data_IF_417001432974
#
_entry.id   IF_417001432974
#
_cell.length_a   1.000
_cell.length_b   1.000
_cell.length_c   1.000
_cell.angle_alpha   90.00
_cell.angle_beta   90.00
_cell.angle_gamma   90.00
#
_symmetry.space_group_name_H-M   'P 1'
#
loop_
_entity.id
_entity.type
_entity.pdbx_description
1 polymer ?
#
# COMPACT_ATOMS: atom_id res chain seq x y z
N UNK A 1 2.82 2.87 57.41
CA UNK A 1 2.18 2.33 56.41
C UNK A 1 2.00 2.55 54.96
N UNK A 2 2.97 4.16 54.71
CA UNK A 2 3.28 4.82 53.36
C UNK A 2 4.32 4.56 52.73
N UNK A 3 4.93 3.17 52.63
CA UNK A 3 6.45 2.70 52.19
C UNK A 3 5.97 1.57 51.14
N UNK A 4 5.19 0.65 50.96
CA UNK A 4 4.79 -0.18 50.16
C UNK A 4 3.90 0.14 48.79
N UNK A 5 2.99 0.73 49.19
CA UNK A 5 2.48 1.79 48.24
C UNK A 5 3.58 2.08 46.88
N UNK A 6 4.77 2.85 47.42
CA UNK A 6 5.49 3.60 46.59
C UNK A 6 6.33 2.27 46.12
N UNK A 7 6.88 1.12 46.17
CA UNK A 7 7.58 0.29 45.72
C UNK A 7 6.75 -0.30 44.58
N UNK A 8 5.31 -0.66 45.03
CA UNK A 8 4.77 -1.48 43.93
C UNK A 8 4.31 -0.55 42.77
N UNK A 9 4.36 0.50 42.88
CA UNK A 9 4.19 1.80 41.44
C UNK A 9 5.31 1.76 40.93
N UNK A 10 6.35 1.38 41.23
CA UNK A 10 7.94 1.83 40.61
C UNK A 10 8.17 0.06 39.71
N UNK A 11 7.48 -0.91 40.33
CA UNK A 11 7.97 -2.30 40.04
C UNK A 11 6.56 -2.45 38.48
N UNK A 12 5.42 -1.67 38.97
CA UNK A 12 4.54 -1.36 37.90
C UNK A 12 5.08 -0.88 36.55
N UNK A 13 5.73 0.33 37.04
CA UNK A 13 6.46 1.50 36.08
C UNK A 13 7.86 0.70 34.91
N UNK A 14 8.38 -0.42 35.73
CA UNK A 14 9.47 -1.08 35.32
C UNK A 14 8.92 -1.98 34.81
N UNK A 15 7.44 -2.44 34.62
CA UNK A 15 7.23 -3.55 34.15
C UNK A 15 6.45 -3.45 32.64
N UNK A 16 6.08 -2.07 32.82
CA UNK A 16 5.60 -1.58 31.65
C UNK A 16 6.56 -1.44 30.76
N UNK A 17 7.72 -0.33 31.02
CA UNK A 17 8.86 -0.09 30.40
C UNK A 17 9.24 -1.45 30.07
N UNK A 18 9.77 -2.45 30.74
CA UNK A 18 9.90 -3.43 30.31
C UNK A 18 9.20 -4.20 29.19
N UNK A 19 7.95 -4.27 29.30
CA UNK A 19 6.74 -5.02 28.03
C UNK A 19 6.83 -4.13 26.94
N UNK A 20 7.14 -2.61 26.89
CA UNK A 20 7.13 -1.60 25.93
C UNK A 20 8.72 -1.86 25.06
N UNK A 21 9.63 -2.33 26.00
CA UNK A 21 10.92 -2.71 25.12
C UNK A 21 10.86 -4.10 24.58
N UNK A 22 10.06 -4.67 25.04
CA UNK A 22 9.81 -6.65 23.98
C UNK A 22 8.70 -6.31 23.08
N UNK A 23 8.15 -5.17 23.15
CA UNK A 23 6.79 -4.70 21.77
C UNK A 23 7.97 -3.92 20.83
N UNK A 24 9.06 -3.68 21.61
CA UNK A 24 9.91 -2.60 20.63
C UNK A 24 10.94 -3.46 19.67
N UNK A 25 11.07 -4.91 20.38
CA UNK A 25 11.87 -5.91 20.15
C UNK A 25 11.73 -6.84 18.48
N UNK A 26 10.61 -6.45 18.28
CA UNK A 26 10.15 -7.32 17.04
C UNK A 26 11.63 -7.39 16.35
N UNK A 27 12.26 -8.10 16.34
CA UNK A 27 13.40 -8.07 15.16
C UNK A 27 13.02 -7.37 13.71
N UNK A 28 13.30 -6.74 13.61
CA UNK A 28 13.34 -5.60 12.10
C UNK A 28 14.13 -6.46 11.18
N UNK A 29 13.58 -6.91 10.34
CA UNK A 29 14.11 -7.58 8.90
C UNK A 29 13.65 -7.14 7.92
N UNK A 30 14.97 -6.47 7.25
CA UNK A 30 14.43 -6.00 5.92
C UNK A 30 14.51 -6.59 4.34
N UNK A 31 13.00 -6.80 3.91
CA UNK A 31 12.84 -7.80 3.43
C UNK A 31 13.29 -7.05 1.71
N UNK A 32 13.47 -6.42 1.59
CA UNK A 32 13.56 -5.56 0.16
C UNK A 32 14.43 -4.08 0.89
N UNK A 33 15.82 -3.73 0.48
CA UNK A 33 16.00 -2.62 0.40
C UNK A 33 15.81 -1.46 -0.54
N UNK A 34 16.52 -0.48 -0.91
CA UNK A 34 16.31 0.74 -1.44
C UNK A 34 15.57 0.23 -3.10
N UNK A 35 17.42 -0.34 -3.68
CA UNK A 35 17.65 -0.67 -5.05
C UNK A 35 16.91 -1.75 -5.33
N UNK A 36 16.29 -2.82 -4.31
CA UNK A 36 15.66 -4.21 -5.02
C UNK A 36 14.25 -3.08 -4.89
N UNK A 37 13.75 -2.43 -3.86
CA UNK A 37 12.28 -2.15 -3.67
C UNK A 37 12.10 -1.38 -5.47
N UNK A 38 12.90 -0.46 -5.93
CA UNK A 38 12.79 0.31 -7.20
C UNK A 38 12.79 -0.65 -8.18
N UNK A 39 13.91 -1.69 -8.53
CA UNK A 39 13.96 -2.68 -9.32
C UNK A 39 12.28 -3.51 -9.60
N UNK A 40 11.65 -3.85 -8.66
CA UNK A 40 10.11 -4.58 -8.41
C UNK A 40 9.33 -3.20 -8.99
N UNK A 41 9.41 -2.16 -8.20
CA UNK A 41 8.52 -0.64 -9.03
C UNK A 41 8.66 -1.09 -10.70
N UNK A 42 10.12 -0.97 -10.96
CA UNK A 42 10.28 -0.26 -12.53
C UNK A 42 9.69 -1.81 -13.14
N UNK A 43 10.08 -3.11 -12.66
CA UNK A 43 9.36 -4.02 -13.43
C UNK A 43 7.94 -4.16 -13.56
N UNK A 44 6.95 -3.69 -12.25
CA UNK A 44 5.82 -3.37 -12.50
C UNK A 44 5.52 -3.02 -13.79
N UNK A 45 6.01 -1.60 -13.66
CA UNK A 45 5.59 -0.43 -14.86
C UNK A 45 6.05 -0.78 -15.93
N UNK A 46 6.84 -2.16 -16.28
CA UNK A 46 6.77 -2.83 -17.82
C UNK A 46 5.38 -3.66 -17.67
N UNK A 47 5.31 -4.53 -17.09
CA UNK A 47 4.07 -5.13 -16.95
C UNK A 47 2.88 -4.49 -16.96
N UNK A 48 2.71 -3.01 -16.33
CA UNK A 48 2.04 -2.08 -16.57
C UNK A 48 1.25 -1.99 -18.20
N UNK A 49 2.85 -1.35 -18.60
CA UNK A 49 2.99 -0.90 -19.57
C UNK A 49 2.84 -1.56 -21.38
N UNK A 50 3.13 -3.00 -20.81
CA UNK A 50 3.10 -4.42 -21.81
C UNK A 50 0.99 -4.56 -21.89
N UNK A 51 0.56 -4.53 -20.58
CA UNK A 51 -0.69 -4.67 -20.31
C UNK A 51 -1.71 -3.99 -21.37
N UNK A 52 -1.14 -2.47 -21.33
CA UNK A 52 -1.68 -1.07 -21.70
C UNK A 52 -1.01 -0.56 -23.38
N UNK A 53 -0.07 -1.36 -23.87
CA UNK A 53 0.54 -0.29 -24.89
C UNK A 53 -0.40 0.17 -25.91
N UNK A 54 -1.59 -0.20 -25.95
CA UNK A 54 -2.50 0.09 -26.80
C UNK A 54 -3.37 1.33 -26.57
N UNK A 55 -3.16 1.50 -25.59
CA UNK A 55 -4.00 2.54 -24.95
C UNK A 55 -3.05 3.89 -24.61
N UNK A 56 -3.97 4.74 -25.58
CA UNK A 56 -3.08 6.54 -25.48
C UNK A 56 -3.10 7.13 -24.16
N UNK A 57 -3.95 6.82 -23.22
CA UNK A 57 -4.08 7.18 -21.67
C UNK A 57 -4.24 6.21 -20.52
N UNK A 58 -3.41 6.20 -19.46
CA UNK A 58 -3.74 5.14 -18.46
C UNK A 58 -4.03 5.98 -16.99
N UNK A 59 -5.03 5.45 -15.95
CA UNK A 59 -5.10 6.08 -14.69
C UNK A 59 -4.04 5.47 -13.77
N UNK A 60 -3.53 5.80 -12.89
CA UNK A 60 -2.77 5.54 -11.74
C UNK A 60 -3.59 5.62 -10.82
N UNK A 61 -4.66 5.36 -9.94
CA UNK A 61 -5.55 5.52 -8.45
C UNK A 61 -4.66 5.36 -7.63
N UNK A 62 -3.96 5.73 -6.71
CA UNK A 62 -2.83 5.38 -5.88
C UNK A 62 -3.60 5.94 -4.20
N UNK A 63 -3.78 4.56 -3.59
CA UNK A 63 -4.44 4.80 -2.32
C UNK A 63 -3.59 5.93 -1.21
N UNK A 64 -4.52 6.67 -0.41
CA UNK A 64 -3.58 7.77 0.00
C UNK A 64 -2.02 6.55 1.29
N UNK A 65 -1.35 7.63 1.30
CA UNK A 65 0.08 6.87 2.09
C UNK A 65 0.81 5.91 1.18
N UNK A 66 1.77 5.44 0.93
CA UNK A 66 2.68 4.56 0.62
C UNK A 66 2.27 4.09 -0.82
N UNK A 67 1.43 3.58 -0.99
CA UNK A 67 0.41 3.06 -1.96
C UNK A 67 0.51 4.68 -3.24
N UNK A 68 0.09 5.89 -2.85
CA UNK A 68 -0.04 7.05 -3.71
C UNK A 68 1.60 7.20 -3.93
N UNK A 69 2.18 7.48 -3.13
CA UNK A 69 3.90 7.44 -3.02
C UNK A 69 4.12 6.84 -4.59
N UNK A 70 4.12 4.99 -4.40
CA UNK A 70 4.27 3.88 -4.60
C UNK A 70 3.61 4.51 -6.94
N UNK A 71 2.80 5.05 -6.48
CA UNK A 71 1.83 5.72 -7.96
C UNK A 71 2.46 6.66 -8.28
N UNK A 72 3.19 7.58 -7.57
CA UNK A 72 3.90 8.86 -8.18
C UNK A 72 5.07 7.95 -8.91
N UNK A 73 6.21 6.85 -8.25
CA UNK A 73 7.29 5.95 -8.84
C UNK A 73 7.08 5.73 -10.20
N UNK A 74 5.34 5.14 -10.09
CA UNK A 74 5.55 3.93 -11.25
C UNK A 74 4.61 5.09 -12.70
N UNK A 75 4.24 6.03 -12.23
CA UNK A 75 4.31 7.69 -13.40
C UNK A 75 5.77 7.71 -13.99
N UNK A 76 6.82 8.17 -13.08
CA UNK A 76 7.75 8.28 -13.40
C UNK A 76 8.39 7.58 -14.86
N UNK A 77 8.54 5.76 -13.73
CA UNK A 77 8.98 4.96 -14.77
C UNK A 77 8.10 4.57 -15.96
N UNK A 78 6.70 4.72 -16.09
CA UNK A 78 5.76 4.87 -17.31
C UNK A 78 5.89 5.74 -18.06
N UNK A 79 6.69 6.76 -17.90
CA UNK A 79 6.69 8.27 -18.66
C UNK A 79 8.23 7.47 -19.12
N UNK A 80 9.11 7.31 -18.48
CA UNK A 80 10.54 6.84 -19.10
C UNK A 80 10.39 5.96 -20.06
N UNK A 81 9.53 4.96 -20.06
CA UNK A 81 9.71 3.42 -21.08
C UNK A 81 8.49 3.99 -21.84
N UNK A 82 7.83 4.60 -22.01
CA UNK A 82 6.61 5.05 -22.84
C UNK A 82 6.19 6.18 -23.04
N UNK A 83 5.69 6.25 -24.65
CA UNK A 83 4.67 7.37 -25.08
C UNK A 83 2.87 7.77 -24.13
N UNK A 84 2.91 6.84 -23.69
CA UNK A 84 1.60 6.57 -22.68
C UNK A 84 1.25 8.15 -22.22
N UNK A 85 -0.10 8.85 -21.67
CA UNK A 85 -0.41 9.74 -21.43
C UNK A 85 -0.80 8.91 -19.99
N UNK A 86 -0.29 9.35 -18.36
CA UNK A 86 -0.66 9.19 -17.61
C UNK A 86 -0.92 9.53 -16.53
N UNK A 87 -2.55 9.80 -16.28
CA UNK A 87 -2.78 10.43 -15.31
C UNK A 87 -2.96 9.82 -13.90
N UNK A 88 -2.30 10.91 -12.57
CA UNK A 88 -2.66 10.06 -11.60
C UNK A 88 -3.48 10.55 -10.98
N UNK A 89 -4.32 10.14 -10.38
CA UNK A 89 -5.55 10.06 -8.97
C UNK A 89 -5.21 9.65 -7.55
N UNK A 90 -5.73 10.61 -6.51
CA UNK A 90 -5.62 10.06 -5.44
C UNK A 90 -6.44 9.34 -4.75
N UNK A 91 -7.04 8.30 -4.05
CA UNK A 91 -7.98 7.48 -3.50
C UNK A 91 -8.03 7.62 -1.49
N UNK A 92 -8.32 8.57 -1.63
CA UNK A 92 -8.37 9.03 0.35
C UNK A 92 -10.05 8.01 0.67
N UNK A 93 -9.47 7.91 2.15
CA UNK A 93 -10.42 7.64 2.76
C UNK A 93 -10.52 7.68 4.58
N UNK A 94 -11.14 8.02 5.57
CA UNK A 94 -11.06 8.08 6.54
C UNK A 94 -10.06 6.17 7.44
N UNK A 95 -9.10 5.84 7.55
CA UNK A 95 -9.39 5.02 8.16
C UNK A 95 -9.72 4.56 10.08
N UNK A 96 -10.56 5.69 10.41
CA UNK A 96 -10.61 5.47 11.49
C UNK A 96 -12.29 5.29 11.52
N UNK A 97 -12.77 5.46 10.53
CA UNK A 97 -14.38 4.98 10.13
C UNK A 97 -14.68 3.19 10.73
N UNK A 98 -15.56 3.30 11.83
CA UNK A 98 -15.93 1.79 12.10
C UNK A 98 -16.69 0.88 11.10
N UNK A 99 -17.51 1.88 10.26
CA UNK A 99 -18.55 1.35 9.57
C UNK A 99 -18.16 2.09 8.15
N UNK A 100 -17.65 1.09 7.29
CA UNK A 100 -17.61 1.27 5.42
C UNK A 100 -17.00 2.92 5.53
N UNK A 101 -15.92 3.67 5.20
CA UNK A 101 -15.17 4.42 5.02
C UNK A 101 -16.29 5.37 4.11
N UNK A 102 -16.39 6.63 3.37
CA UNK A 102 -16.57 7.25 2.05
C UNK A 102 -15.32 7.06 1.46
N UNK A 103 -15.35 6.47 0.21
CA UNK A 103 -13.77 6.74 -0.20
C UNK A 103 -13.92 8.04 -1.38
N UNK A 104 -13.33 8.79 -1.43
CA UNK A 104 -12.77 9.93 -2.20
C UNK A 104 -12.11 9.59 -3.28
N UNK A 105 -12.32 10.27 -4.03
CA UNK A 105 -11.19 10.01 -5.55
C UNK A 105 -11.33 11.20 -5.92
N UNK A 106 -9.70 12.13 -5.51
CA UNK A 106 -9.45 13.56 -6.11
C UNK A 106 -9.26 13.53 -7.89
N UNK A 107 -9.82 13.50 -7.94
CA UNK A 107 -10.58 13.92 -9.70
C UNK A 107 -12.20 13.52 -10.00
N UNK A 108 -11.91 14.39 -11.49
CA UNK A 108 -13.55 14.09 -11.90
C UNK A 108 -13.74 12.85 -12.45
N UNK A 109 -14.96 12.53 -12.56
CA UNK A 109 -15.63 11.07 -12.51
C UNK A 109 -15.43 10.81 -14.27
N UNK A 110 -15.94 12.22 -15.07
CA UNK A 110 -14.93 12.09 -16.55
C UNK A 110 -14.02 11.56 -16.97
N UNK A 111 -13.13 11.96 -16.28
CA UNK A 111 -11.62 11.77 -16.22
C UNK A 111 -11.72 10.16 -16.58
N UNK A 112 -12.26 9.65 -15.60
CA UNK A 112 -11.88 7.95 -15.83
C UNK A 112 -12.98 6.89 -16.92
N UNK A 113 -13.83 7.75 -17.77
CA UNK A 113 -14.81 7.42 -18.65
C UNK A 113 -13.59 6.44 -19.57
N UNK A 114 -14.39 5.03 -19.87
CA UNK A 114 -13.74 4.46 -21.23
C UNK A 114 -12.11 4.36 -21.34
N UNK A 115 -11.51 4.40 -19.94
CA UNK A 115 -9.87 4.43 -19.30
C UNK A 115 -9.28 3.21 -19.11
N UNK A 116 -8.88 2.78 -19.01
CA UNK A 116 -7.81 1.79 -18.24
C UNK A 116 -7.26 2.61 -16.86
N UNK A 117 -7.92 1.74 -15.69
CA UNK A 117 -7.30 2.44 -14.22
C UNK A 117 -6.63 1.47 -13.81
N UNK A 118 -5.81 1.46 -13.39
CA UNK A 118 -4.72 0.74 -12.16
C UNK A 118 -4.66 1.43 -10.41
N UNK A 119 -5.12 0.94 -9.91
CA UNK A 119 -5.72 1.09 -8.38
C UNK A 119 -4.09 0.45 -7.84
N UNK A 120 -3.56 1.87 -7.08
CA UNK A 120 -2.00 1.17 -6.49
C UNK A 120 -2.37 0.94 -5.04
N UNK A 121 -1.92 0.17 -4.15
CA UNK A 121 -1.48 -0.22 -2.79
C UNK A 121 0.10 -0.42 -2.69
N UNK A 122 0.36 -0.23 -1.15
CA UNK A 122 1.49 -0.44 -0.86
C UNK A 122 1.51 -1.76 -0.85
N UNK A 123 0.75 -2.59 0.43
CA UNK A 123 0.71 -3.96 0.82
C UNK A 123 -0.61 -4.75 0.74
N UNK A 124 -0.85 -5.47 -0.27
CA UNK A 124 -2.22 -6.40 0.13
C UNK A 124 -1.87 -7.47 0.98
N UNK A 125 -3.00 -6.96 2.10
CA UNK A 125 -3.07 -7.93 3.38
C UNK A 125 -4.09 -9.22 3.43
N UNK A 126 -5.52 -8.39 3.79
CA UNK A 126 -6.88 -9.11 3.91
C UNK A 126 -7.40 -8.65 2.81
N UNK A 127 -7.21 -7.65 1.83
CA UNK A 127 -7.99 -6.91 0.57
C UNK A 127 -9.17 -6.08 1.06
N UNK A 128 -8.96 -6.15 2.37
CA UNK A 128 -10.73 -5.14 3.07
C UNK A 128 -10.47 -3.69 2.42
N UNK A 129 -9.26 -3.37 2.30
CA UNK A 129 -8.78 -1.93 1.97
C UNK A 129 -8.82 -1.66 0.11
N UNK A 130 -8.82 -2.54 -0.56
CA UNK A 130 -8.57 -2.00 -2.16
C UNK A 130 -10.21 -2.93 -1.89
N UNK A 131 -11.24 -3.82 -1.24
CA UNK A 131 -11.88 -4.15 -1.77
C UNK A 131 -13.05 -2.87 -1.41
N UNK A 132 -12.49 -2.14 -0.45
CA UNK A 132 -13.71 -0.55 -0.44
C UNK A 132 -13.19 0.31 -1.42
N UNK A 133 -11.65 0.29 -1.33
CA UNK A 133 -11.78 1.40 -2.79
C UNK A 133 -11.47 0.99 -4.44
N UNK A 134 -12.38 -0.09 -4.49
CA UNK A 134 -12.68 -0.35 -5.74
C UNK A 134 -14.30 0.26 -6.40
N UNK A 135 -15.33 0.06 -4.85
CA UNK A 135 -16.35 0.44 -5.07
C UNK A 135 -16.40 1.96 -5.99
N UNK A 136 -16.10 2.90 -5.97
CA UNK A 136 -16.32 3.99 -6.44
C UNK A 136 -15.94 3.82 -8.20
N UNK A 137 -15.38 3.04 -8.47
CA UNK A 137 -15.15 2.70 -10.05
C UNK A 137 -15.62 1.47 -10.59
N UNK A 138 -16.45 1.05 -9.68
CA UNK A 138 -18.01 0.22 -10.18
C UNK A 138 -18.89 0.84 -10.71
N UNK A 139 -19.21 2.15 -10.23
CA UNK A 139 -20.07 3.21 -10.71
C UNK A 139 -19.78 3.39 -12.08
N UNK A 140 -18.61 3.32 -12.74
CA UNK A 140 -17.81 4.01 -13.78
C UNK A 140 -17.87 3.69 -14.83
N UNK A 141 -18.36 3.68 -16.24
CA UNK A 141 -18.11 3.04 -17.72
C UNK A 141 -16.47 2.90 -17.54
N UNK A 142 -15.28 1.71 -17.01
CA UNK A 142 -14.18 1.93 -17.80
C UNK A 142 -13.77 0.87 -18.19
N UNK A 143 -12.66 1.35 -19.17
CA UNK A 143 -12.28 -0.21 -20.08
C UNK A 143 -11.74 -0.75 -19.81
N UNK A 144 -11.07 -0.74 -17.91
CA UNK A 144 -10.41 -2.06 -17.41
C UNK A 144 -10.16 -1.56 -16.03
N UNK A 145 -10.41 -2.28 -15.11
CA UNK A 145 -9.92 -1.64 -14.06
C UNK A 145 -8.86 -3.11 -13.28
N UNK A 146 -7.77 -3.13 -13.03
CA UNK A 146 -6.90 -3.68 -12.66
C UNK A 146 -6.20 -3.17 -11.00
N UNK A 147 -5.53 -3.91 -10.04
CA UNK A 147 -4.68 -4.02 -9.23
C UNK A 147 -3.27 -3.64 -9.00
N UNK A 148 -2.35 -3.19 -8.39
CA UNK A 148 -1.05 -2.92 -8.69
C UNK A 148 -0.89 -3.10 -6.84
N UNK A 149 0.17 -3.72 -6.66
CA UNK A 149 0.70 -3.39 -5.25
C UNK A 149 2.16 -4.32 -4.86
N UNK A 150 2.98 -3.58 -3.89
CA UNK A 150 4.10 -3.68 -4.28
C UNK A 150 4.38 -4.78 -3.20
N UNK A 151 3.55 -5.51 -2.44
CA UNK A 151 3.71 -6.45 -1.48
C UNK A 151 2.41 -7.56 -1.35
N UNK A 152 2.47 -8.45 -1.96
CA UNK A 152 1.68 -9.54 -1.58
C UNK A 152 1.68 -10.15 -0.36
N UNK A 153 0.87 -10.25 0.80
CA UNK A 153 0.93 -11.35 1.83
C UNK A 153 0.24 -12.66 1.78
N UNK A 154 -0.43 -12.73 1.05
CA UNK A 154 -1.19 -14.03 0.73
C UNK A 154 -1.82 -14.61 1.85
N UNK A 155 -2.58 -13.37 2.54
CA UNK A 155 -3.66 -13.66 3.28
C UNK A 155 -5.34 -13.06 3.32
N UNK A 156 -5.43 -13.73 1.94
CA UNK A 156 -6.92 -12.81 1.94
C UNK A 156 -8.07 -13.26 2.21
N UNK A 157 -8.72 -12.18 2.93
CA UNK A 157 -10.08 -11.96 3.48
C UNK A 157 -11.15 -11.58 2.83
N UNK A 158 -10.82 -10.78 1.47
CA UNK A 158 -11.89 -10.88 0.92
C UNK A 158 -10.93 -11.26 -0.57
N UNK A 159 -12.14 -11.21 -1.36
CA UNK A 159 -11.79 -11.89 -2.58
C UNK A 159 -11.08 -11.07 -3.66
N UNK A 160 -9.82 -10.51 -3.53
CA UNK A 160 -9.20 -9.64 -3.97
C UNK A 160 -7.91 -10.43 -4.07
N UNK A 161 -7.69 -10.72 -5.71
CA UNK A 161 -5.69 -10.31 -5.76
C UNK A 161 -5.46 -8.97 -6.52
N UNK A 162 -4.24 -9.34 -7.26
CA UNK A 162 -3.34 -8.08 -7.66
C UNK A 162 -2.88 -8.58 -9.05
N UNK A 163 -3.24 -7.64 -10.06
CA UNK A 163 -2.66 -8.19 -11.62
C UNK A 163 -1.52 -7.81 -11.63
N UNK A 164 -0.74 -6.81 -10.45
CA UNK A 164 0.71 -6.50 -10.66
C UNK A 164 1.02 -6.66 -9.40
N UNK A 165 2.01 -7.50 -9.07
CA UNK A 165 2.67 -7.81 -7.82
C UNK A 165 4.11 -7.56 -7.87
N UNK A 166 5.16 -6.94 -6.85
CA UNK A 166 6.29 -5.99 -6.60
C UNK A 166 6.51 -7.99 -6.48
N UNK A 167 6.69 -7.86 -4.88
CA UNK A 167 7.22 -9.59 -4.11
C UNK A 167 5.86 -9.87 -3.39
N UNK A 168 5.89 -11.06 -3.18
CA UNK A 168 4.95 -12.16 -2.70
C UNK A 168 5.50 -13.05 -1.76
N UNK A 169 5.00 -13.10 -0.56
CA UNK A 169 5.45 -14.26 0.59
C UNK A 169 4.47 -14.32 1.13
N UNK A 170 4.30 -15.38 2.20
CA UNK A 170 3.35 -15.64 3.26
C UNK A 170 4.07 -15.39 4.02
N UNK A 171 3.26 -14.74 5.18
CA UNK A 171 3.81 -14.55 6.76
C UNK A 171 2.90 -15.13 7.73
N UNK A 172 3.16 -15.15 9.00
CA UNK A 172 2.27 -15.23 10.20
C UNK A 172 1.27 -14.47 10.32
N UNK A 173 0.16 -14.62 11.08
CA UNK A 173 -0.47 -13.88 11.38
C UNK A 173 -0.54 -12.96 12.78
N UNK A 174 0.63 -12.93 13.18
CA UNK A 174 1.31 -11.56 13.95
C UNK A 174 2.69 -11.36 13.37
N UNK A 175 2.92 -11.56 12.47
CA UNK A 175 3.99 -10.48 11.51
C UNK A 175 3.12 -9.77 10.94
N UNK A 176 3.88 -8.23 10.89
CA UNK A 176 3.69 -7.07 10.03
C UNK A 176 4.44 -6.91 8.92
N UNK A 177 3.85 -6.15 7.78
CA UNK A 177 5.16 -5.69 6.60
C UNK A 177 4.84 -4.63 6.51
N UNK A 178 6.03 -3.81 6.68
CA UNK A 178 5.76 -1.88 6.22
C UNK A 178 6.45 -1.58 5.18
N UNK A 179 5.80 -0.79 4.33
CA UNK A 179 6.89 -0.27 3.32
C UNK A 179 7.00 1.16 3.63
N UNK A 180 8.28 1.31 3.15
CA UNK A 180 8.88 3.30 3.23
C UNK A 180 9.62 3.32 2.16
N UNK A 181 8.21 4.62 1.21
CA UNK A 181 8.94 5.10 0.09
C UNK A 181 9.01 6.60 0.39
N UNK A 182 8.06 6.83 1.23
CA UNK A 182 8.11 8.32 1.78
C UNK A 182 9.59 8.80 2.38
N UNK A 183 10.09 8.09 2.82
CA UNK A 183 11.26 8.51 4.04
C UNK A 183 12.38 8.35 2.91
N UNK A 184 13.39 9.47 2.79
CA UNK A 184 14.69 9.87 2.06
C UNK A 184 15.53 8.84 2.50
N UNK A 185 15.75 8.60 4.18
CA UNK A 185 16.72 7.87 4.34
C UNK A 185 16.58 6.20 4.34
N UNK A 186 15.49 5.82 4.44
CA UNK A 186 15.01 4.24 4.70
C UNK A 186 14.16 3.43 4.13
N UNK A 187 14.41 3.61 2.95
CA UNK A 187 13.31 3.22 1.74
C UNK A 187 13.81 1.76 1.93
N UNK A 188 12.95 0.87 1.79
CA UNK A 188 12.52 -0.52 1.57
C UNK A 188 11.35 -1.12 2.49
N UNK A 189 11.17 -2.03 2.25
CA UNK A 189 10.35 -3.17 2.83
C UNK A 189 10.49 -3.79 3.77
N UNK A 190 10.16 -3.88 4.88
CA UNK A 190 10.06 -4.19 6.78
C UNK A 190 9.06 -5.29 7.03
N UNK A 191 9.87 -6.55 7.79
CA UNK A 191 8.84 -7.49 8.26
C UNK A 191 9.52 -6.91 10.23
N UNK A 192 8.06 -7.14 10.76
CA UNK A 192 8.82 -7.32 12.22
C UNK A 192 7.56 -7.95 13.03
#
# INVERSE_FOLDING_TARGET
MRGESRKSFIFVIQFINLLEKHVENRTKMQLLDTNQTFQKIRRMAYQIYENNFEEPTIILAGIQGEGYIMAEYLVKELQAISSIEVIIAKVSFDKSAVVQPDILIESDVDTFKNKPVVLIDDVLNTGKTLAFCLRPFMTIPLKRLQVAVLVDRNHPKFPISADYIGYSLSTTLSEHIEVRLSNTEDKGVYLY
#
